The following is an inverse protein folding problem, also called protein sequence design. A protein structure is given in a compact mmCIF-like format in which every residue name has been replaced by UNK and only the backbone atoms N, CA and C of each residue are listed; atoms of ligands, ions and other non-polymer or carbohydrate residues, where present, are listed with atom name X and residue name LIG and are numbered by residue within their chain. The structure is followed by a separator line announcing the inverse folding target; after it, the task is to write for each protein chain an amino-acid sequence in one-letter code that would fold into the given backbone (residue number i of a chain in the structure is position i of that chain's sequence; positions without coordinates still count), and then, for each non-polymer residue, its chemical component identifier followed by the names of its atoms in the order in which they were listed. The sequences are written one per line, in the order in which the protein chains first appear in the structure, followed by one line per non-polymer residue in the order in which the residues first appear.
data_IF_376288951582
#
_entry.id   IF_376288951582
#
_cell.length_a   1.000
_cell.length_b   1.000
_cell.length_c   1.000
_cell.angle_alpha   90.00
_cell.angle_beta   90.00
_cell.angle_gamma   90.00
#
_symmetry.space_group_name_H-M   'P 1'
#
loop_
_entity.id
_entity.type
_entity.pdbx_description
1 polymer ?
#
# COMPACT_ATOMS: atom_id res chain seq x y z
N UNK A 1 -0.58 15.30 -68.44
CA UNK A 1 -0.38 14.32 -68.27
C UNK A 1 1.40 13.43 -67.48
N UNK A 2 1.40 12.69 -66.38
CA UNK A 2 1.91 12.55 -65.37
C UNK A 2 2.99 11.67 -66.04
N UNK A 3 4.42 11.26 -66.28
CA UNK A 3 5.63 10.69 -66.76
C UNK A 3 6.23 9.85 -65.99
N UNK A 4 6.87 9.33 -66.09
CA UNK A 4 8.33 7.97 -65.38
C UNK A 4 8.49 8.05 -65.98
N UNK A 5 10.48 8.07 -65.40
CA UNK A 5 11.85 7.68 -66.32
C UNK A 5 12.35 6.82 -65.72
N UNK A 6 12.12 5.51 -66.49
CA UNK A 6 12.32 4.30 -66.42
C UNK A 6 13.06 3.69 -66.86
N UNK A 7 14.12 2.66 -67.15
CA UNK A 7 14.37 1.63 -67.84
C UNK A 7 13.46 0.49 -68.68
N UNK A 8 13.87 0.87 -70.26
CA UNK A 8 13.23 -0.52 -70.44
C UNK A 8 13.97 -1.64 -70.85
N UNK A 9 13.27 -2.62 -70.33
CA UNK A 9 13.40 -4.09 -70.57
C UNK A 9 14.36 -4.48 -71.30
N UNK A 10 13.93 -4.34 -72.03
CA UNK A 10 14.13 -4.83 -73.74
C UNK A 10 15.51 -4.07 -74.82
N UNK A 11 15.08 -2.59 -74.39
CA UNK A 11 16.07 -2.19 -75.18
C UNK A 11 17.36 -1.63 -74.43
N UNK A 12 17.21 -1.91 -73.02
CA UNK A 12 17.86 -1.66 -71.71
C UNK A 12 18.23 0.16 -71.57
N UNK A 13 17.35 0.86 -72.54
CA UNK A 13 17.87 2.29 -72.30
C UNK A 13 16.48 2.89 -71.87
N UNK A 14 16.89 4.05 -71.52
CA UNK A 14 15.86 5.06 -70.18
C UNK A 14 14.85 6.09 -71.01
N UNK A 15 13.51 5.82 -70.66
CA UNK A 15 12.38 6.09 -71.96
C UNK A 15 11.47 6.93 -70.42
N UNK A 16 10.53 8.14 -70.99
CA UNK A 16 9.79 8.65 -70.10
C UNK A 16 8.21 8.46 -70.52
N UNK A 17 7.91 7.24 -70.08
CA UNK A 17 6.23 6.48 -69.81
C UNK A 17 5.64 7.36 -69.30
N UNK A 18 4.29 7.59 -70.49
CA UNK A 18 3.51 8.34 -69.65
C UNK A 18 2.40 7.40 -68.45
N UNK A 19 2.34 7.46 -67.46
CA UNK A 19 2.08 6.67 -66.40
C UNK A 19 0.58 7.72 -65.55
N UNK A 20 0.11 8.48 -65.81
CA UNK A 20 -1.37 9.02 -65.40
C UNK A 20 -1.23 9.97 -66.16
N UNK A 21 -2.94 10.90 -65.46
CA UNK A 21 -3.54 12.50 -65.92
C UNK A 21 -3.67 12.93 -64.49
N UNK A 22 -3.78 14.01 -65.02
CA UNK A 22 -4.46 15.30 -63.75
C UNK A 22 -5.11 16.10 -65.05
N UNK A 23 -6.61 15.70 -64.19
CA UNK A 23 -7.92 16.51 -64.68
C UNK A 23 -8.83 16.72 -63.67
N UNK A 24 -8.64 17.81 -62.52
CA UNK A 24 -9.44 17.77 -61.85
C UNK A 24 -9.48 16.89 -61.11
N UNK A 25 -8.73 15.81 -61.14
CA UNK A 25 -8.12 15.16 -60.67
C UNK A 25 -7.19 14.28 -60.27
N UNK A 26 -6.60 13.69 -59.33
CA UNK A 26 -5.35 12.57 -59.87
C UNK A 26 -5.29 10.84 -60.17
N UNK A 27 -5.23 10.72 -61.56
CA UNK A 27 -5.70 9.58 -61.83
C UNK A 27 -4.24 9.02 -62.32
N UNK A 28 -3.56 8.20 -61.65
CA UNK A 28 -2.25 7.72 -61.81
C UNK A 28 -2.27 6.00 -61.85
N UNK A 29 -1.60 5.40 -62.52
CA UNK A 29 -1.64 3.57 -62.39
C UNK A 29 -0.70 3.65 -62.08
N UNK A 30 -0.59 2.90 -60.83
CA UNK A 30 0.15 2.52 -59.91
C UNK A 30 1.61 1.40 -60.51
N UNK A 31 0.70 0.51 -61.48
CA UNK A 31 1.04 -0.91 -62.02
C UNK A 31 2.30 -0.39 -62.96
N UNK A 32 1.96 0.84 -63.70
CA UNK A 32 2.93 1.34 -64.86
C UNK A 32 4.16 1.96 -64.65
N UNK A 33 4.07 2.15 -62.94
CA UNK A 33 5.80 2.91 -62.36
C UNK A 33 6.19 1.87 -62.04
N UNK A 34 7.98 2.19 -62.76
CA UNK A 34 8.69 1.35 -61.94
C UNK A 34 9.75 2.00 -61.04
N UNK A 35 9.78 1.77 -60.28
CA UNK A 35 11.16 2.00 -58.97
C UNK A 35 12.34 1.35 -59.04
N UNK A 36 13.25 2.26 -58.36
CA UNK A 36 14.67 2.18 -58.55
C UNK A 36 14.90 0.41 -57.86
N UNK A 37 15.73 -0.34 -58.66
CA UNK A 37 15.91 -1.53 -58.82
C UNK A 37 14.50 -2.30 -59.54
N UNK A 38 14.00 -2.17 -60.18
CA UNK A 38 13.67 -2.98 -61.00
C UNK A 38 11.75 -3.52 -60.25
N UNK A 39 11.83 -2.82 -59.09
CA UNK A 39 10.60 -3.01 -58.52
C UNK A 39 9.26 -2.30 -58.29
N UNK A 40 8.31 -3.14 -58.19
CA UNK A 40 6.77 -2.00 -58.31
C UNK A 40 6.55 -1.16 -56.98
N UNK A 41 7.40 -2.37 -56.21
CA UNK A 41 6.67 -1.46 -54.64
C UNK A 41 6.91 -0.02 -54.20
N UNK A 42 6.21 0.73 -53.64
CA UNK A 42 5.99 2.09 -53.45
C UNK A 42 7.32 2.35 -52.15
N UNK A 43 8.13 3.10 -52.73
CA UNK A 43 9.11 3.80 -51.02
C UNK A 43 8.81 4.21 -50.21
N UNK A 44 8.81 3.53 -49.41
CA UNK A 44 8.45 4.12 -48.18
C UNK A 44 9.04 5.45 -47.43
N UNK A 45 8.80 6.76 -47.64
CA UNK A 45 9.07 7.67 -47.53
C UNK A 45 8.45 8.46 -46.08
N UNK A 46 8.81 7.63 -44.92
CA UNK A 46 8.46 7.65 -43.69
C UNK A 46 9.72 7.63 -42.90
N UNK A 47 9.80 8.97 -41.91
CA UNK A 47 10.85 9.60 -40.90
C UNK A 47 11.08 8.29 -39.97
N UNK A 48 9.94 7.54 -39.59
CA UNK A 48 9.85 6.81 -38.03
C UNK A 48 8.28 6.02 -38.61
N UNK A 49 9.05 4.85 -37.99
CA UNK A 49 7.73 3.89 -37.84
C UNK A 49 6.23 4.07 -36.77
N UNK A 50 5.39 3.73 -37.12
CA UNK A 50 4.27 3.89 -35.83
C UNK A 50 4.23 3.22 -34.39
N UNK A 51 4.64 3.60 -33.86
CA UNK A 51 4.58 3.13 -32.12
C UNK A 51 3.66 2.10 -31.79
N UNK A 52 4.56 1.06 -31.03
CA UNK A 52 3.74 -0.08 -30.16
C UNK A 52 2.41 0.13 -29.43
N UNK A 53 1.20 -0.24 -29.09
CA UNK A 53 0.64 -0.47 -27.58
C UNK A 53 1.69 -0.26 -26.57
N UNK A 54 1.72 1.07 -25.87
CA UNK A 54 2.42 1.38 -24.54
C UNK A 54 3.22 1.91 -24.93
N UNK A 55 3.53 2.78 -25.83
CA UNK A 55 4.44 3.62 -26.49
C UNK A 55 4.00 5.31 -27.37
N UNK A 56 4.66 6.15 -26.53
CA UNK A 56 3.83 7.25 -27.19
C UNK A 56 4.88 7.90 -28.23
N UNK A 57 4.65 9.33 -28.92
CA UNK A 57 5.39 9.63 -30.22
C UNK A 57 6.17 10.81 -29.44
N UNK A 58 7.46 10.78 -29.20
CA UNK A 58 8.18 12.06 -29.06
C UNK A 58 8.65 12.37 -29.87
N UNK A 59 8.54 13.75 -30.11
CA UNK A 59 8.58 14.63 -31.24
C UNK A 59 10.24 14.75 -31.29
N UNK A 60 11.07 14.67 -32.47
CA UNK A 60 12.09 15.62 -32.43
C UNK A 60 12.37 16.81 -32.57
N UNK A 61 13.21 17.46 -32.26
CA UNK A 61 13.64 19.43 -32.18
C UNK A 61 14.14 19.18 -33.53
N UNK A 62 13.28 20.16 -34.24
CA UNK A 62 13.75 20.30 -35.43
C UNK A 62 13.01 19.72 -36.54
N UNK A 63 12.33 18.64 -36.71
CA UNK A 63 11.38 17.81 -37.63
C UNK A 63 9.98 17.36 -37.34
N UNK A 64 9.19 17.89 -37.76
CA UNK A 64 7.87 17.60 -37.83
C UNK A 64 6.96 16.30 -38.51
N UNK A 65 8.11 15.93 -39.01
CA UNK A 65 7.59 14.59 -39.07
C UNK A 65 8.46 12.91 -38.19
N UNK A 66 9.14 13.45 -37.74
CA UNK A 66 9.99 12.26 -37.04
C UNK A 66 9.80 12.64 -35.70
N UNK A 67 9.69 10.92 -35.32
CA UNK A 67 9.44 10.91 -33.67
C UNK A 67 10.23 9.67 -33.31
N UNK A 68 10.38 9.68 -31.92
CA UNK A 68 10.93 8.43 -31.25
C UNK A 68 9.65 7.61 -30.52
N UNK A 69 9.40 6.66 -30.74
CA UNK A 69 8.95 6.06 -29.61
C UNK A 69 9.16 5.46 -28.31
N UNK A 70 8.72 6.26 -26.81
CA UNK A 70 8.99 6.33 -25.86
C UNK A 70 8.04 5.40 -25.11
N UNK A 71 8.29 4.52 -24.28
CA UNK A 71 7.55 3.70 -23.52
C UNK A 71 7.24 4.91 -22.21
N UNK A 72 6.16 4.15 -21.59
CA UNK A 72 5.25 5.25 -20.56
C UNK A 72 6.07 4.42 -19.42
N UNK A 73 5.86 5.02 -18.07
CA UNK A 73 5.91 3.97 -16.91
C UNK A 73 5.57 3.37 -16.65
N UNK A 74 5.59 2.05 -15.72
CA UNK A 74 5.05 1.56 -15.18
C UNK A 74 3.36 1.67 -14.22
N UNK A 75 3.44 2.90 -13.98
CA UNK A 75 2.19 3.69 -13.16
C UNK A 75 1.10 4.47 -14.08
N UNK A 76 1.86 4.90 -15.28
CA UNK A 76 1.75 5.56 -16.22
C UNK A 76 0.54 5.51 -16.94
N UNK A 77 -0.68 5.87 -17.41
CA UNK A 77 -1.24 5.43 -19.02
C UNK A 77 -1.19 6.33 -19.94
N UNK A 78 -1.48 6.05 -21.14
CA UNK A 78 -1.62 6.88 -22.43
C UNK A 78 -2.95 7.92 -22.36
N UNK A 79 -2.19 9.50 -22.36
CA UNK A 79 -3.62 10.36 -22.40
C UNK A 79 -3.92 10.44 -23.68
N UNK A 80 -3.06 10.67 -24.54
CA UNK A 80 -2.59 11.43 -25.77
C UNK A 80 -1.42 10.67 -26.32
N UNK A 81 -1.73 10.77 -27.97
CA UNK A 81 -0.39 9.73 -28.41
C UNK A 81 0.95 10.40 -28.29
N UNK A 82 1.30 11.58 -27.46
CA UNK A 82 2.29 12.58 -27.23
C UNK A 82 2.39 12.15 -25.38
N UNK A 83 1.81 11.77 -24.92
CA UNK A 83 1.76 12.20 -23.28
C UNK A 83 1.33 11.03 -22.74
N UNK A 84 2.11 10.77 -21.62
CA UNK A 84 1.77 9.87 -20.51
C UNK A 84 1.17 10.43 -18.95
N UNK A 85 0.29 10.39 -18.52
CA UNK A 85 -0.31 10.36 -17.60
C UNK A 85 0.03 9.68 -16.00
N UNK A 86 0.22 10.01 -14.68
CA UNK A 86 0.37 8.87 -13.89
C UNK A 86 -1.27 9.04 -13.26
N UNK A 87 -1.37 7.78 -13.22
CA UNK A 87 -3.21 7.13 -13.16
C UNK A 87 -3.32 7.80 -11.33
N UNK A 88 -4.30 8.57 -10.98
CA UNK A 88 -4.52 8.89 -9.61
C UNK A 88 -4.19 7.73 -8.40
N UNK A 89 -4.37 7.96 -7.29
CA UNK A 89 -3.82 7.54 -5.83
C UNK A 89 -5.34 6.50 -5.51
N UNK A 90 -4.66 5.18 -5.76
CA UNK A 90 -5.52 4.28 -5.82
C UNK A 90 -6.23 3.23 -6.96
N UNK A 91 -5.58 3.99 -8.42
CA UNK A 91 -5.83 3.34 -9.36
C UNK A 91 -4.44 2.98 -9.91
N UNK A 92 -4.77 2.22 -11.49
CA UNK A 92 -3.33 1.27 -11.69
C UNK A 92 -3.79 1.43 -12.93
N UNK A 93 -2.81 1.43 -14.07
CA UNK A 93 -2.92 1.55 -15.47
C UNK A 93 -3.18 0.10 -15.88
N UNK A 94 -4.17 -0.31 -17.09
CA UNK A 94 -3.83 -1.72 -17.61
C UNK A 94 -3.28 -1.97 -18.95
N UNK A 95 -2.96 -3.10 -18.68
CA UNK A 95 -1.47 -4.06 -19.49
C UNK A 95 -1.77 -3.01 -20.54
N UNK A 96 -2.56 -2.71 -21.75
CA UNK A 96 -2.54 -1.64 -23.13
C UNK A 96 -2.64 -0.79 -22.80
N UNK A 97 -2.55 0.10 -21.44
CA UNK A 97 -1.77 1.78 -21.14
C UNK A 97 -3.21 2.39 -21.48
N UNK A 98 -4.38 2.36 -21.94
CA UNK A 98 -5.32 2.78 -22.09
C UNK A 98 -6.02 3.62 -21.88
N UNK A 99 -5.93 3.55 -20.06
CA UNK A 99 -6.26 4.21 -18.91
C UNK A 99 -6.07 3.48 -17.58
N UNK A 100 -6.89 3.68 -16.91
CA UNK A 100 -6.43 3.32 -15.08
C UNK A 100 -7.95 2.00 -14.36
N UNK A 101 -7.75 1.44 -13.59
CA UNK A 101 -8.60 0.52 -12.97
C UNK A 101 -8.12 0.76 -11.44
N UNK A 102 -9.28 0.63 -10.61
CA UNK A 102 -9.46 0.84 -9.01
C UNK A 102 -8.85 -0.47 -8.69
N UNK A 103 -7.73 -0.16 -7.76
CA UNK A 103 -7.36 -1.56 -6.97
C UNK A 103 -8.29 -1.99 -6.08
N UNK A 104 -8.84 -3.95 -6.34
CA UNK A 104 -9.21 -3.97 -5.33
C UNK A 104 -8.67 -4.09 -3.48
N UNK A 105 -9.28 -3.76 -2.84
CA UNK A 105 -8.93 -3.47 -1.68
C UNK A 105 -8.69 -5.62 -0.82
N UNK A 106 -7.17 -6.13 -0.67
CA UNK A 106 -7.03 -7.35 -0.51
C UNK A 106 -7.51 -7.31 0.78
N UNK A 107 -8.38 -8.33 1.90
CA UNK A 107 -8.73 -8.14 3.02
C UNK A 107 -8.80 -9.75 3.33
N UNK A 108 -7.37 -10.14 4.49
CA UNK A 108 -7.52 -11.37 5.15
C UNK A 108 -9.13 -11.66 5.31
N UNK A 109 -9.62 -12.86 4.32
CA UNK A 109 -11.15 -13.35 4.01
C UNK A 109 -11.08 -14.88 5.74
N UNK A 110 -12.11 -15.02 6.15
CA UNK A 110 -12.40 -15.72 7.04
C UNK A 110 -12.16 -17.41 7.23
N UNK A 111 -12.08 -17.49 5.41
CA UNK A 111 -11.18 -18.87 5.28
C UNK A 111 -9.72 -18.85 5.46
N UNK A 112 -8.80 -18.07 5.29
CA UNK A 112 -7.42 -18.17 5.06
C UNK A 112 -6.75 -18.82 6.35
N UNK A 113 -5.99 -19.41 6.42
CA UNK A 113 -5.43 -20.46 7.73
C UNK A 113 -4.38 -19.52 8.31
N UNK A 114 -4.87 -18.57 7.70
CA UNK A 114 -3.76 -17.74 8.64
C UNK A 114 -4.85 -16.39 9.70
N UNK A 115 -6.08 -16.41 9.03
CA UNK A 115 -7.19 -15.85 9.96
C UNK A 115 -8.04 -17.44 11.10
N UNK A 116 -7.89 -18.80 10.28
CA UNK A 116 -8.66 -19.33 11.56
C UNK A 116 -7.81 -19.87 12.32
N UNK A 117 -6.82 -20.01 12.45
CA UNK A 117 -5.67 -20.31 13.86
C UNK A 117 -5.66 -19.08 14.92
N UNK A 118 -5.84 -17.56 14.58
CA UNK A 118 -5.51 -17.04 15.77
C UNK A 118 -6.94 -17.17 15.84
N UNK A 119 -8.31 -17.27 15.31
CA UNK A 119 -9.46 -17.41 15.40
C UNK A 119 -9.80 -18.48 16.84
N UNK A 120 -9.11 -19.61 16.36
CA UNK A 120 -9.76 -20.52 17.07
C UNK A 120 -8.94 -20.76 18.23
N UNK A 121 -7.19 -20.06 18.65
CA UNK A 121 -6.87 -19.98 19.64
C UNK A 121 -7.88 -19.20 20.52
N UNK A 122 -8.22 -17.63 20.15
CA UNK A 122 -9.04 -16.70 21.01
C UNK A 122 -10.40 -17.78 21.37
N UNK A 123 -11.02 -18.16 20.51
CA UNK A 123 -12.03 -18.94 20.83
C UNK A 123 -12.09 -19.83 22.41
N UNK A 124 -11.08 -20.71 22.11
CA UNK A 124 -10.10 -21.69 23.25
C UNK A 124 -9.60 -21.19 24.35
N UNK A 125 -9.50 -19.73 24.64
CA UNK A 125 -8.99 -19.03 25.61
C UNK A 125 -9.52 -17.98 26.05
N UNK A 126 -10.95 -17.55 25.05
CA UNK A 126 -12.12 -17.74 25.85
C UNK A 126 -12.92 -18.38 26.81
N UNK A 127 -13.08 -19.38 25.98
CA UNK A 127 -13.56 -20.78 26.94
C UNK A 127 -12.70 -21.18 28.24
N UNK A 128 -11.33 -21.12 28.32
CA UNK A 128 -10.90 -21.64 29.71
C UNK A 128 -10.55 -20.28 30.27
N UNK A 129 -10.82 -19.34 29.86
CA UNK A 129 -10.43 -17.86 30.91
C UNK A 129 -12.21 -17.87 31.53
N UNK A 130 -13.07 -18.06 30.21
CA UNK A 130 -14.47 -18.11 31.19
C UNK A 130 -14.97 -19.14 32.39
N UNK A 131 -14.15 -20.27 32.36
CA UNK A 131 -14.29 -21.43 32.79
C UNK A 131 -13.40 -20.69 34.67
N UNK A 132 -12.02 -20.42 34.22
CA UNK A 132 -11.76 -20.10 35.20
C UNK A 132 -12.42 -18.65 35.95
N UNK A 133 -13.02 -18.07 35.03
CA UNK A 133 -13.83 -17.11 36.35
C UNK A 133 -14.80 -17.60 36.64
N UNK A 134 -15.97 -18.44 36.34
CA UNK A 134 -16.11 -19.56 36.77
C UNK A 134 -16.52 -19.77 38.27
N UNK A 135 -14.96 -20.38 37.62
CA UNK A 135 -14.45 -21.74 39.43
C UNK A 135 -13.98 -20.42 40.50
N UNK A 136 -13.55 -19.47 39.72
CA UNK A 136 -13.26 -17.94 40.85
C UNK A 136 -14.58 -17.55 41.64
N UNK A 137 -15.61 -17.85 40.90
CA UNK A 137 -17.40 -17.21 41.35
C UNK A 137 -17.45 -18.59 42.32
N UNK A 138 -17.74 -19.10 41.66
CA UNK A 138 -17.89 -20.43 42.60
C UNK A 138 -16.96 -20.61 43.98
N UNK A 139 -15.87 -20.89 43.98
CA UNK A 139 -15.10 -20.99 45.12
C UNK A 139 -14.53 -19.66 45.27
N UNK A 140 -15.20 -18.55 45.85
CA UNK A 140 -14.83 -17.53 46.03
C UNK A 140 -14.79 -16.88 47.70
N UNK A 141 -15.29 -18.43 48.30
CA UNK A 141 -14.93 -18.13 49.74
C UNK A 141 -13.86 -18.99 50.04
N UNK A 142 -13.01 -19.70 49.34
CA UNK A 142 -12.07 -20.13 49.73
C UNK A 142 -10.86 -19.31 49.75
N UNK A 143 -9.94 -19.81 50.81
CA UNK A 143 -8.64 -18.46 51.43
C UNK A 143 -8.07 -18.29 50.31
N UNK A 144 -7.81 -19.21 49.21
CA UNK A 144 -6.66 -18.86 47.65
C UNK A 144 -7.53 -17.47 47.47
N UNK A 145 -8.56 -17.56 46.82
CA UNK A 145 -9.24 -16.53 46.11
C UNK A 145 -9.10 -15.47 47.49
N UNK A 146 -9.70 -15.23 48.11
CA UNK A 146 -9.59 -13.76 49.73
C UNK A 146 -8.11 -13.43 49.52
N UNK A 147 -6.93 -14.25 49.85
CA UNK A 147 -5.69 -13.98 49.65
C UNK A 147 -5.31 -12.65 48.71
N UNK A 148 -5.12 -13.77 47.42
CA UNK A 148 -5.08 -13.03 46.07
C UNK A 148 -5.49 -11.96 45.49
N UNK A 149 -6.73 -11.68 46.21
CA UNK A 149 -7.14 -9.77 45.93
C UNK A 149 -7.98 -10.28 45.49
N UNK A 150 -9.55 -10.29 45.17
CA UNK A 150 -10.45 -10.84 43.78
C UNK A 150 -10.67 -9.87 43.58
N UNK A 151 -11.02 -8.46 43.14
CA UNK A 151 -11.09 -7.75 42.45
C UNK A 151 -10.09 -6.87 41.67
N UNK A 152 -8.87 -7.80 41.67
CA UNK A 152 -7.21 -7.25 40.72
C UNK A 152 -7.34 -8.58 39.52
N UNK A 153 -8.00 -9.82 40.46
CA UNK A 153 -7.56 -10.91 39.57
C UNK A 153 -8.85 -11.49 38.69
N UNK A 154 -9.91 -10.45 39.63
CA UNK A 154 -11.53 -10.24 38.13
C UNK A 154 -11.21 -9.26 36.91
N UNK A 155 -10.38 -8.08 36.89
CA UNK A 155 -9.83 -7.38 36.45
C UNK A 155 -8.10 -7.29 35.14
N UNK A 156 -8.11 -8.82 36.24
CA UNK A 156 -6.56 -9.45 35.24
C UNK A 156 -7.69 -10.62 33.76
N UNK A 157 -8.35 -11.29 34.33
CA UNK A 157 -9.22 -12.32 33.47
C UNK A 157 -9.98 -11.48 32.56
N UNK A 158 -10.83 -10.56 32.86
CA UNK A 158 -11.93 -9.44 32.08
C UNK A 158 -11.04 -8.85 31.37
N UNK A 159 -9.21 -8.74 31.74
CA UNK A 159 -8.69 -8.44 30.68
C UNK A 159 -7.90 -9.04 29.46
N UNK A 160 -8.01 -10.52 29.98
CA UNK A 160 -7.88 -11.39 29.43
C UNK A 160 -8.97 -12.12 28.41
N UNK A 161 -9.63 -11.51 28.48
CA UNK A 161 -10.89 -12.16 27.69
C UNK A 161 -11.20 -11.09 27.04
N UNK A 162 -10.83 -9.69 26.83
CA UNK A 162 -10.90 -8.56 26.10
C UNK A 162 -10.02 -8.74 25.32
N UNK A 163 -8.59 -9.29 25.26
CA UNK A 163 -7.84 -9.10 24.51
C UNK A 163 -7.60 -10.21 23.44
N UNK A 164 -8.80 -11.23 23.71
CA UNK A 164 -9.31 -12.77 22.68
C UNK A 164 -10.09 -12.57 22.10
N UNK A 165 -11.23 -11.02 22.51
CA UNK A 165 -12.30 -10.56 21.69
C UNK A 165 -11.56 -9.64 20.54
N UNK A 166 -10.54 -8.82 21.20
CA UNK A 166 -10.20 -7.79 20.31
C UNK A 166 -9.45 -8.59 18.95
N UNK A 167 -8.76 -10.13 18.99
CA UNK A 167 -8.60 -10.84 17.99
C UNK A 167 -9.83 -10.99 16.69
N UNK A 168 -11.05 -10.98 17.22
CA UNK A 168 -11.66 -10.90 16.29
C UNK A 168 -12.16 -9.58 15.47
N UNK A 169 -12.02 -8.71 16.40
CA UNK A 169 -11.91 -7.05 15.41
C UNK A 169 -10.88 -6.90 14.46
N UNK A 170 -9.78 -7.68 14.95
CA UNK A 170 -8.67 -7.26 14.40
C UNK A 170 -8.54 -8.24 12.77
N UNK A 171 -8.88 -9.41 12.75
CA UNK A 171 -9.42 -9.96 11.66
C UNK A 171 -10.89 -9.28 10.76
N UNK A 172 -11.65 -8.86 11.26
CA UNK A 172 -12.79 -8.28 10.78
C UNK A 172 -12.51 -7.30 9.48
N UNK A 173 -13.45 -7.15 8.52
CA UNK A 173 -12.89 -6.44 7.54
C UNK A 173 -12.83 -5.21 7.78
N UNK A 174 -11.78 -4.38 6.68
CA UNK A 174 -11.51 -3.33 7.76
C UNK A 174 -13.08 -2.13 7.54
N UNK A 175 -12.76 -1.17 8.30
CA UNK A 175 -13.94 -0.02 8.03
C UNK A 175 -12.93 0.62 9.20
N UNK A 176 -14.30 2.21 8.74
CA UNK A 176 -13.64 3.31 9.86
C UNK A 176 -13.64 2.96 11.67
N UNK A 177 -14.38 2.37 11.74
CA UNK A 177 -15.34 2.18 13.08
C UNK A 177 -14.13 0.82 13.63
N UNK A 178 -14.01 -0.17 13.19
CA UNK A 178 -13.16 -1.49 13.17
C UNK A 178 -11.92 -1.18 13.23
N UNK A 179 -11.53 -0.14 12.55
CA UNK A 179 -9.69 0.06 12.72
C UNK A 179 -9.65 1.09 13.81
N UNK A 180 -10.64 1.97 14.02
CA UNK A 180 -10.80 2.65 15.34
C UNK A 180 -10.75 1.66 17.03
N UNK A 181 -11.47 0.89 16.90
CA UNK A 181 -11.34 -0.21 17.49
C UNK A 181 -10.35 -0.83 17.92
N UNK A 182 -9.87 -1.36 16.68
CA UNK A 182 -8.64 -2.09 16.49
C UNK A 182 -7.24 -1.10 17.62
N UNK A 183 -7.17 -0.21 16.97
CA UNK A 183 -6.44 0.76 17.78
C UNK A 183 -6.16 1.17 19.29
N UNK A 184 -7.43 1.19 19.81
CA UNK A 184 -7.65 1.51 21.23
C UNK A 184 -7.92 0.33 21.83
N UNK A 185 -8.44 -0.42 21.46
CA UNK A 185 -8.89 -1.80 21.99
C UNK A 185 -7.51 -2.82 22.22
N UNK A 186 -6.92 -2.90 21.18
CA UNK A 186 -5.43 -3.78 21.72
C UNK A 186 -4.74 -3.26 22.59
N UNK A 187 -4.55 -1.72 22.62
CA UNK A 187 -4.25 -1.23 23.74
C UNK A 187 -4.47 -1.13 24.91
N UNK A 188 -5.35 -0.97 25.14
CA UNK A 188 -6.44 -0.90 26.02
C UNK A 188 -6.61 -2.56 26.70
N UNK A 189 -6.48 -3.30 26.32
CA UNK A 189 -6.84 -4.73 26.53
C UNK A 189 -5.36 -4.94 27.26
N UNK A 190 -3.75 -4.78 26.96
CA UNK A 190 -3.11 -4.85 27.52
C UNK A 190 -2.59 -4.05 28.80
N UNK A 191 -3.24 -2.83 28.63
CA UNK A 191 -2.76 -2.39 29.94
C UNK A 191 -3.71 -2.57 31.15
N UNK A 192 -4.85 -3.09 30.62
CA UNK A 192 -5.47 -3.76 31.86
C UNK A 192 -5.07 -5.03 33.13
N UNK A 193 -4.21 -5.89 31.92
CA UNK A 193 -3.69 -6.77 32.01
C UNK A 193 -2.47 -6.41 32.91
N UNK A 194 -1.36 -5.68 31.99
CA UNK A 194 -0.28 -4.99 32.70
C UNK A 194 -0.66 -4.49 34.01
N UNK A 195 -1.33 -3.52 34.02
CA UNK A 195 -1.64 -2.83 35.40
C UNK A 195 -2.07 -3.49 36.72
N UNK A 196 -2.93 -4.89 36.28
CA UNK A 196 -3.51 -5.48 37.06
C UNK A 196 -2.61 -6.60 37.53
N UNK A 197 -1.32 -7.16 36.77
CA UNK A 197 -0.73 -8.06 37.27
C UNK A 197 0.51 -6.65 38.23
N UNK A 198 1.08 -5.62 38.22
CA UNK A 198 2.13 -4.83 38.25
C UNK A 198 1.72 -4.10 39.71
N UNK A 199 0.29 -4.23 39.57
CA UNK A 199 -0.19 -3.57 41.18
C UNK A 199 -0.48 -5.02 42.09
N UNK A 200 -0.93 -6.30 41.98
CA UNK A 200 -0.67 -7.53 42.28
C UNK A 200 0.87 -7.86 42.73
N UNK A 201 1.70 -8.08 42.38
CA UNK A 201 2.98 -8.06 42.20
C UNK A 201 3.58 -6.95 43.18
N UNK A 202 3.13 -5.96 43.07
CA UNK A 202 3.61 -4.65 44.03
C UNK A 202 2.86 -5.12 46.00
N UNK A 203 1.89 -5.47 45.85
CA UNK A 203 1.59 -5.60 46.81
C UNK A 203 2.05 -6.86 47.32
N UNK A 204 2.43 -7.94 46.62
CA UNK A 204 2.81 -8.83 47.33
C UNK A 204 4.16 -8.29 48.00
N UNK A 205 5.36 -7.66 47.17
CA UNK A 205 6.41 -7.13 47.44
C UNK A 205 6.18 -6.27 48.88
N UNK A 206 4.98 -5.56 49.21
CA UNK A 206 4.83 -4.42 50.18
C UNK A 206 5.08 -5.51 51.59
N UNK A 207 3.57 -6.42 51.45
CA UNK A 207 3.56 -7.67 52.41
C UNK A 207 4.58 -8.19 52.87
N UNK A 208 5.68 -8.79 52.52
CA UNK A 208 6.78 -9.12 52.74
C UNK A 208 7.61 -8.17 53.60
N UNK A 209 7.91 -6.98 52.30
CA UNK A 209 9.03 -6.00 52.92
C UNK A 209 8.28 -5.88 54.64
N UNK A 210 7.13 -5.39 54.67
CA UNK A 210 6.78 -4.80 55.69
C UNK A 210 6.52 -5.95 57.23
N UNK A 211 6.22 -7.62 56.91
CA UNK A 211 6.47 -8.69 57.11
C UNK A 211 7.91 -9.03 58.23
N UNK A 212 9.27 -8.27 57.41
CA UNK A 212 10.57 -8.16 57.53
C UNK A 212 10.56 -6.67 58.49
N UNK A 213 9.81 -6.21 58.91
CA UNK A 213 10.31 -4.62 59.56
C UNK A 213 9.55 -4.42 60.50
N UNK A 214 8.12 -5.05 60.30
CA UNK A 214 7.33 -4.47 61.19
C UNK A 214 5.65 -5.64 61.48
N UNK A 215 4.89 -5.75 62.35
CA UNK A 215 3.35 -6.30 61.97
C UNK A 215 2.43 -5.19 61.81
N UNK A 216 3.06 -3.86 61.96
CA UNK A 216 2.12 -2.99 61.39
C UNK A 216 1.50 -3.38 59.83
N UNK A 217 0.26 -2.92 59.81
CA UNK A 217 -0.50 -2.92 58.34
C UNK A 217 0.41 -2.12 57.57
N UNK A 218 0.56 -2.52 56.55
CA UNK A 218 1.26 -0.81 55.12
C UNK A 218 -0.03 -0.68 54.72
N UNK A 219 0.14 0.95 54.77
CA UNK A 219 -0.57 1.46 53.68
C UNK A 219 -0.70 1.26 52.30
N UNK A 220 -2.16 1.33 51.44
CA UNK A 220 -2.42 0.83 50.09
C UNK A 220 -2.46 -0.95 50.31
N UNK A 221 -3.20 -1.03 51.02
CA UNK A 221 -3.29 -2.85 51.19
C UNK A 221 -5.20 -2.52 50.82
N UNK A 222 -6.12 -1.65 50.90
CA UNK A 222 -7.52 -1.45 50.54
C UNK A 222 -7.90 -1.66 48.98
N UNK A 223 -8.91 -3.02 48.88
CA UNK A 223 -9.02 -2.97 47.63
C UNK A 223 -9.93 -1.87 46.56
N UNK A 224 -10.56 -1.07 47.34
CA UNK A 224 -10.58 -0.07 46.46
C UNK A 224 -10.01 1.24 46.20
N UNK A 225 -8.51 1.08 47.21
CA UNK A 225 -7.46 2.21 46.23
C UNK A 225 -6.54 1.07 45.82
N UNK A 226 -6.66 0.11 45.85
CA UNK A 226 -6.14 -1.10 44.50
C UNK A 226 -7.00 -0.88 43.04
N UNK A 227 -8.45 -0.60 43.14
CA UNK A 227 -8.94 -0.67 41.89
C UNK A 227 -8.89 0.79 41.24
N UNK A 228 -8.53 2.16 42.17
CA UNK A 228 -7.83 3.07 41.78
C UNK A 228 -6.83 3.57 40.75
N UNK A 229 -5.67 2.89 41.61
CA UNK A 229 -4.43 3.12 40.94
C UNK A 229 -4.58 2.47 39.75
N UNK A 230 -5.46 0.99 39.67
CA UNK A 230 -5.64 0.38 38.29
C UNK A 230 -6.03 1.36 37.18
N UNK A 231 -7.22 2.27 37.52
CA UNK A 231 -7.77 2.72 36.82
C UNK A 231 -7.07 4.15 35.71
N UNK A 232 -6.31 4.59 37.58
CA UNK A 232 -4.87 5.51 37.13
C UNK A 232 -4.16 5.22 36.06
N UNK A 233 -3.50 4.21 36.31
CA UNK A 233 -2.44 3.51 34.94
C UNK A 233 -3.23 3.27 33.90
N UNK A 234 -4.60 2.78 33.47
CA UNK A 234 -5.16 2.25 32.31
C UNK A 234 -5.58 3.94 31.75
N UNK A 235 -5.97 4.87 32.34
CA UNK A 235 -5.90 6.36 31.88
C UNK A 235 -5.19 7.15 31.67
N UNK A 236 -3.47 6.32 31.49
CA UNK A 236 -2.45 6.97 30.95
C UNK A 236 -2.24 6.35 29.66
N UNK A 237 -2.79 5.39 29.26
CA UNK A 237 -2.61 4.32 28.27
C UNK A 237 -3.10 5.17 26.78
N UNK A 238 -4.15 5.78 26.95
CA UNK A 238 -5.11 6.40 25.67
C UNK A 238 -4.26 7.66 25.05
N UNK A 239 -3.55 8.22 26.00
CA UNK A 239 -2.97 9.71 25.58
C UNK A 239 -1.29 9.27 25.03
N UNK A 240 -1.14 8.37 25.94
CA UNK A 240 0.29 7.46 24.99
C UNK A 240 0.00 6.90 23.83
N UNK A 241 -1.13 6.05 23.58
CA UNK A 241 -1.63 5.85 22.50
C UNK A 241 -1.80 7.12 21.27
N UNK A 242 -2.33 7.88 21.43
CA UNK A 242 -2.43 9.19 20.93
C UNK A 242 -1.25 9.97 20.75
N UNK A 243 -0.17 9.87 21.13
CA UNK A 243 1.07 10.48 21.05
C UNK A 243 1.53 9.60 19.84
N UNK A 244 1.84 8.46 20.30
CA UNK A 244 2.59 7.62 19.81
C UNK A 244 1.92 6.78 18.29
N UNK A 245 0.64 7.42 17.98
CA UNK A 245 -0.06 7.58 16.50
C UNK A 245 0.58 8.62 15.79
N UNK A 246 0.29 9.69 16.44
CA UNK A 246 0.85 11.25 16.17
C UNK A 246 2.33 11.06 15.74
N UNK A 247 3.00 10.62 16.34
CA UNK A 247 4.22 10.56 15.66
C UNK A 247 4.46 9.83 14.66
N UNK A 248 4.05 8.52 15.00
CA UNK A 248 4.32 7.65 13.74
C UNK A 248 3.71 8.05 12.32
N UNK A 249 2.72 8.91 12.31
CA UNK A 249 1.95 9.44 11.17
C UNK A 249 2.85 10.81 10.48
N UNK A 250 3.34 11.60 11.83
CA UNK A 250 4.07 12.43 11.72
C UNK A 250 5.41 11.81 10.82
N UNK A 251 6.32 10.81 11.69
CA UNK A 251 7.35 10.14 11.08
C UNK A 251 7.33 9.45 9.40
N UNK A 252 6.49 8.65 9.48
CA UNK A 252 6.02 8.15 7.78
C UNK A 252 5.66 8.92 7.07
N UNK A 253 5.31 10.21 7.04
CA UNK A 253 4.87 11.30 6.30
C UNK A 253 6.32 12.23 6.09
N UNK A 254 6.92 12.79 7.16
CA UNK A 254 7.91 13.40 7.00
C UNK A 254 8.77 12.38 6.31
N UNK A 255 9.30 10.95 6.78
CA UNK A 255 10.09 10.13 6.05
C UNK A 255 10.21 9.94 4.59
N UNK A 256 8.67 9.86 4.02
CA UNK A 256 7.68 9.34 2.91
C UNK A 256 8.41 10.99 2.02
N UNK A 257 7.96 12.21 2.49
CA UNK A 257 8.30 13.31 2.06
C UNK A 257 9.33 13.41 1.88
N UNK A 258 10.74 13.64 2.33
CA UNK A 258 12.08 13.06 2.74
C UNK A 258 12.17 12.18 1.39
N UNK A 259 11.97 10.95 1.65
CA UNK A 259 12.23 10.13 0.21
C UNK A 259 11.51 10.74 -1.20
N UNK A 260 10.55 11.13 -1.35
CA UNK A 260 9.99 11.88 -2.39
C UNK A 260 10.63 13.40 -3.21
N UNK A 261 11.13 13.73 -1.82
CA UNK A 261 12.34 15.01 -2.21
C UNK A 261 13.78 14.52 -2.78
N UNK A 262 14.47 13.21 -2.33
CA UNK A 262 15.24 12.85 -2.58
C UNK A 262 15.19 12.22 -4.10
N UNK A 263 14.11 11.68 -4.18
CA UNK A 263 14.00 10.83 -5.58
C UNK A 263 13.74 11.83 -6.57
N UNK A 264 13.45 12.92 -6.39
CA UNK A 264 12.97 14.23 -7.09
C UNK A 264 14.25 14.46 -7.60
N UNK A 265 15.27 14.94 -6.52
CA UNK A 265 16.63 15.62 -6.71
C UNK A 265 17.06 14.85 -7.33
N UNK A 266 17.52 13.07 -6.93
CA UNK A 266 18.39 11.98 -8.09
C UNK A 266 17.20 12.21 -9.32
N UNK A 267 16.51 12.51 -9.41
CA UNK A 267 15.69 12.71 -11.08
C UNK A 267 15.89 14.17 -11.47
N UNK A 268 16.14 15.06 -10.98
CA UNK A 268 16.78 16.04 -11.97
C UNK A 268 18.01 16.25 -12.01
N UNK A 269 19.03 15.96 -11.62
CA UNK A 269 20.30 15.41 -11.56
C UNK A 269 20.64 14.28 -12.33
N UNK A 270 19.89 13.31 -12.69
CA UNK A 270 19.82 12.07 -13.81
C UNK A 270 19.37 13.19 -15.42
N UNK A 271 18.25 13.71 -15.32
CA UNK A 271 17.89 14.55 -16.54
C UNK A 271 18.95 15.49 -16.53
N UNK A 272 19.50 15.72 -15.64
CA UNK A 272 20.73 17.00 -16.39
C UNK A 272 22.00 16.60 -16.54
N UNK A 273 22.12 14.82 -16.29
CA UNK A 273 23.67 14.43 -16.42
C UNK A 273 23.09 13.63 -18.42
N UNK A 274 21.83 13.34 -18.46
CA UNK A 274 21.39 12.81 -19.85
C UNK A 274 21.25 13.88 -20.87
N UNK A 275 21.30 15.49 -20.46
CA UNK A 275 20.85 16.44 -21.29
C UNK A 275 22.36 17.15 -21.20
N UNK A 276 23.56 16.73 -20.37
CA UNK A 276 25.02 16.94 -20.77
C UNK A 276 25.64 15.97 -21.76
N UNK A 277 25.12 14.85 -21.79
CA UNK A 277 25.91 13.76 -22.39
C UNK A 277 25.58 13.90 -24.49
N UNK A 278 24.17 14.31 -23.80
CA UNK A 278 23.97 14.60 -25.31
C UNK A 278 24.13 16.42 -26.28
N UNK A 279 25.01 17.26 -25.21
CA UNK A 279 25.36 18.55 -25.87
C UNK A 279 26.98 18.03 -26.40
N UNK A 280 27.53 17.10 -26.32
CA UNK A 280 28.86 16.99 -26.72
C UNK A 280 29.33 16.14 -27.59
#
# INVERSE_FOLDING_TARGET
MIMNYQRNRRTREYEYKVVGTWNSGLQVNHSDIIWAGDTKDVPRSRCSDPCQEGEIKNMQKGEQCCWICTRCNPWEYIKDEKTCEPCETGLWPYPNKTGCFSLEVQHMTWTDLHAVIPMALSALGIMATSFVIALFVMFNSTPVVMASGRELSYMLLGGCVFCYFNTFVLLAPPSPVICAIQRFGVGFGFSVVYSSLLIKTNRISRIFESARRSAKRPPFISPKSQIIMTLVLILIQPPVIVVVVGVVVVVVVVVVAILIIVILDDLEEYSSAELQLFLH
#
